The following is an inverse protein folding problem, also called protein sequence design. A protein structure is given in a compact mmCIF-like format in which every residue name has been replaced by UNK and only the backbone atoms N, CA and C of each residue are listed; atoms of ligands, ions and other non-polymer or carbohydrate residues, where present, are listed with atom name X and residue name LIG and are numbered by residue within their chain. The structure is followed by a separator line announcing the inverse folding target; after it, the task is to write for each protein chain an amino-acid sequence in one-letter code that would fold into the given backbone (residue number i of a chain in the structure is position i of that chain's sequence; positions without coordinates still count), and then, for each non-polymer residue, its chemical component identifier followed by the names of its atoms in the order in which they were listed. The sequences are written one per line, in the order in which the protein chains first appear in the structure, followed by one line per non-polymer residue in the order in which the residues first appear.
data_IF_821689229212
#
_entry.id   IF_821689229212
#
_cell.length_a   1.000
_cell.length_b   1.000
_cell.length_c   1.000
_cell.angle_alpha   90.00
_cell.angle_beta   90.00
_cell.angle_gamma   90.00
#
_symmetry.space_group_name_H-M   'P 1'
#
loop_
_entity.id
_entity.type
_entity.pdbx_description
1 polymer ?
#
# COMPACT_ATOMS: atom_id res chain seq x y z
N UNK A 1 16.81 21.96 -9.60
CA UNK A 1 16.08 22.66 -9.79
C UNK A 1 15.46 22.95 -10.95
N UNK A 2 15.04 22.31 -12.11
CA UNK A 2 13.86 22.54 -13.02
C UNK A 2 12.05 22.37 -12.74
N UNK A 3 12.02 21.04 -11.36
CA UNK A 3 10.68 20.49 -11.13
C UNK A 3 9.94 21.66 -10.04
N UNK A 4 10.52 22.46 -9.19
CA UNK A 4 10.45 23.05 -8.60
C UNK A 4 9.51 24.56 -9.10
N UNK A 5 10.33 25.02 -10.00
CA UNK A 5 10.12 26.11 -10.99
C UNK A 5 8.83 25.62 -12.18
N UNK A 6 8.86 24.72 -12.37
CA UNK A 6 7.04 24.30 -13.10
C UNK A 6 6.07 24.26 -12.35
N UNK A 7 6.04 23.91 -11.14
CA UNK A 7 5.07 23.90 -10.18
C UNK A 7 4.55 25.19 -9.50
N UNK A 8 5.62 26.22 -9.64
CA UNK A 8 5.33 27.72 -9.34
C UNK A 8 5.21 27.95 -7.35
N UNK A 9 5.95 26.50 -6.85
CA UNK A 9 5.76 26.30 -5.63
C UNK A 9 6.82 26.11 -4.95
N UNK A 10 7.68 26.32 -3.94
CA UNK A 10 8.54 26.05 -3.09
C UNK A 10 7.85 25.10 -1.88
N UNK A 11 8.20 23.88 -2.18
CA UNK A 11 7.62 22.64 -1.36
C UNK A 11 8.54 22.51 0.08
N UNK A 12 9.96 22.71 -0.13
CA UNK A 12 10.47 22.88 1.02
C UNK A 12 12.00 23.76 0.53
N UNK A 13 12.28 24.42 1.71
CA UNK A 13 13.66 25.17 1.07
C UNK A 13 14.52 24.35 1.35
N UNK A 14 15.97 24.98 0.55
CA UNK A 14 17.11 24.23 0.90
C UNK A 14 17.73 24.21 2.35
N UNK A 15 17.43 25.07 2.85
CA UNK A 15 17.62 25.09 3.96
C UNK A 15 17.10 24.04 5.41
N UNK A 16 15.72 23.65 4.70
CA UNK A 16 15.23 22.54 5.36
C UNK A 16 16.01 21.17 4.69
N UNK A 17 16.26 21.45 3.34
CA UNK A 17 17.02 20.36 2.87
C UNK A 17 18.30 19.37 3.53
N UNK A 18 19.01 20.93 3.96
CA UNK A 18 20.56 20.13 4.74
C UNK A 18 20.32 20.24 6.16
N UNK A 19 19.07 20.93 6.89
CA UNK A 19 18.64 20.72 7.93
C UNK A 19 18.27 19.01 8.07
N UNK A 20 17.69 18.16 7.35
CA UNK A 20 17.14 16.81 7.40
C UNK A 20 18.27 16.24 7.01
N UNK A 21 19.83 16.34 6.06
CA UNK A 21 20.60 15.63 5.73
C UNK A 21 21.85 15.87 7.03
N UNK A 22 21.33 17.20 7.84
CA UNK A 22 22.65 16.91 8.93
C UNK A 22 21.50 15.92 9.69
N UNK A 23 20.08 16.32 10.31
CA UNK A 23 19.81 15.02 10.71
C UNK A 23 20.23 13.51 11.20
N UNK A 24 19.91 13.34 9.53
CA UNK A 24 20.66 11.86 9.29
C UNK A 24 22.04 11.30 9.08
N UNK A 25 22.43 12.37 9.18
CA UNK A 25 24.19 11.86 9.77
C UNK A 25 24.11 12.01 11.42
N UNK A 26 23.58 13.05 11.80
CA UNK A 26 23.84 12.68 13.31
C UNK A 26 22.80 11.68 14.08
N UNK A 27 21.86 11.44 13.25
CA UNK A 27 20.80 10.29 14.19
C UNK A 27 21.54 8.51 13.37
N UNK A 28 21.68 8.63 12.43
CA UNK A 28 22.52 7.49 11.74
C UNK A 28 23.20 7.25 10.80
N UNK A 29 24.18 8.62 11.11
CA UNK A 29 25.40 7.95 10.27
C UNK A 29 25.39 8.04 8.70
N UNK A 30 24.10 8.44 8.25
CA UNK A 30 23.63 8.35 6.98
C UNK A 30 24.10 9.45 6.30
N UNK A 31 25.04 9.72 5.18
CA UNK A 31 25.81 11.08 4.72
C UNK A 31 25.18 10.85 3.14
N UNK A 32 24.27 11.51 2.86
CA UNK A 32 23.67 12.02 1.14
C UNK A 32 23.94 13.37 0.63
N UNK A 33 24.36 13.24 0.02
CA UNK A 33 24.98 15.08 -0.42
C UNK A 33 23.81 15.52 -1.15
N UNK A 34 23.54 16.43 -1.28
CA UNK A 34 22.60 17.40 -1.70
C UNK A 34 22.41 17.21 -3.76
N UNK A 35 23.73 17.29 -4.24
CA UNK A 35 23.92 16.87 -5.63
C UNK A 35 23.53 15.31 -5.83
N UNK A 36 23.57 14.68 -5.12
CA UNK A 36 22.92 12.98 -5.29
C UNK A 36 21.47 13.23 -5.34
N UNK A 37 20.72 14.20 -4.75
CA UNK A 37 19.11 14.33 -4.32
C UNK A 37 18.72 14.86 -5.71
N UNK A 38 17.97 13.97 -6.45
CA UNK A 38 16.91 14.43 -7.62
C UNK A 38 15.68 14.36 -6.99
N UNK A 39 14.97 15.44 -7.55
CA UNK A 39 13.58 15.90 -7.55
C UNK A 39 12.55 14.40 -8.23
N UNK A 40 11.77 13.83 -7.84
CA UNK A 40 11.42 12.86 -8.32
C UNK A 40 9.94 13.52 -8.38
N UNK A 41 9.33 13.47 -9.42
CA UNK A 41 7.76 14.08 -9.79
C UNK A 41 6.98 12.83 -9.69
N UNK A 42 6.24 12.48 -8.57
CA UNK A 42 4.93 11.92 -8.50
C UNK A 42 3.88 12.46 -8.99
N UNK A 43 3.40 11.96 -10.37
CA UNK A 43 2.48 12.20 -11.15
C UNK A 43 1.16 11.98 -10.31
N UNK A 44 0.73 12.85 -9.25
CA UNK A 44 -0.44 12.55 -8.78
C UNK A 44 -1.78 12.72 -10.16
N UNK A 45 -2.09 11.33 -10.28
CA UNK A 45 -2.93 10.60 -11.64
C UNK A 45 -4.49 10.80 -10.92
N UNK A 46 -4.83 11.29 -9.71
CA UNK A 46 -5.71 11.27 -8.58
C UNK A 46 -6.19 10.83 -7.73
N UNK A 47 -7.57 10.81 -6.74
CA UNK A 47 -6.70 10.34 -5.02
C UNK A 47 -8.28 9.23 -5.49
N UNK A 48 -8.18 8.13 -4.31
CA UNK A 48 -9.16 7.04 -4.26
C UNK A 48 -9.48 7.58 -2.45
N UNK A 49 -10.96 7.81 -2.24
CA UNK A 49 -11.41 8.29 -1.07
C UNK A 49 -12.16 7.04 -0.51
N UNK A 50 -11.92 6.58 0.45
CA UNK A 50 -12.94 5.73 1.26
C UNK A 50 -13.98 6.43 2.06
N UNK A 51 -15.27 6.01 2.43
CA UNK A 51 -16.27 6.45 3.45
C UNK A 51 -15.68 5.66 5.14
N UNK A 52 -16.28 5.76 6.25
CA UNK A 52 -15.80 5.05 6.73
C UNK A 52 -16.05 3.42 7.02
N UNK A 53 -17.04 2.83 6.31
CA UNK A 53 -17.68 1.66 6.24
C UNK A 53 -16.58 1.14 5.10
N UNK A 54 -15.86 1.45 4.59
CA UNK A 54 -14.65 0.56 3.76
C UNK A 54 -14.94 1.29 2.06
N UNK A 55 -16.04 1.19 1.92
CA UNK A 55 -16.55 1.83 0.98
C UNK A 55 -16.06 2.86 0.02
N UNK A 56 -15.76 2.88 -1.34
CA UNK A 56 -15.91 4.40 -2.36
C UNK A 56 -16.24 5.06 -1.73
N UNK A 57 -16.04 6.89 -1.73
CA UNK A 57 -16.28 7.90 -2.36
C UNK A 57 -16.45 8.35 -3.15
N UNK A 58 -17.35 7.79 -4.05
CA UNK A 58 -17.53 8.00 -5.48
C UNK A 58 -17.87 10.12 -6.13
N UNK A 59 -18.30 10.54 -4.46
CA UNK A 59 -18.04 11.88 -4.89
C UNK A 59 -16.79 13.10 -4.70
N UNK A 60 -15.81 12.01 -3.95
CA UNK A 60 -14.40 12.61 -3.58
C UNK A 60 -13.27 12.19 -4.40
N UNK A 61 -13.63 10.94 -4.75
CA UNK A 61 -12.40 9.79 -5.71
C UNK A 61 -12.49 10.75 -6.69
N UNK A 62 -11.14 11.00 -7.35
CA UNK A 62 -10.81 11.93 -8.48
C UNK A 62 -10.34 11.00 -9.28
N UNK A 63 -9.41 9.69 -8.63
CA UNK A 63 -8.88 8.90 -9.88
C UNK A 63 -9.44 8.24 -10.86
N UNK A 64 -9.13 8.41 -12.16
CA UNK A 64 -9.79 7.28 -13.01
C UNK A 64 -9.84 5.96 -13.40
N UNK A 65 -8.59 5.93 -12.33
CA UNK A 65 -8.28 4.08 -12.54
C UNK A 65 -9.39 2.98 -12.44
N UNK A 66 -9.58 1.84 -12.79
CA UNK A 66 -10.40 1.20 -12.01
C UNK A 66 -9.76 0.48 -11.06
N UNK A 67 -10.72 0.52 -9.86
CA UNK A 67 -10.33 -0.04 -8.53
C UNK A 67 -11.33 -1.50 -8.18
N UNK A 68 -10.37 -2.14 -7.73
CA UNK A 68 -10.57 -3.66 -7.40
C UNK A 68 -10.39 -4.02 -6.02
N UNK A 69 -11.24 -4.88 -5.34
CA UNK A 69 -11.34 -5.37 -3.77
C UNK A 69 -10.39 -7.05 -4.28
N UNK A 70 -9.09 -7.35 -3.57
CA UNK A 70 -8.81 -8.66 -3.47
C UNK A 70 -8.89 -9.07 -2.00
N UNK A 71 -9.53 -10.09 -2.32
CA UNK A 71 -9.65 -10.62 -0.72
C UNK A 71 -8.72 -12.15 -0.90
N UNK A 72 -7.73 -12.09 -0.22
CA UNK A 72 -7.23 -13.34 0.59
C UNK A 72 -7.73 -13.71 2.28
N UNK A 73 -8.15 -15.21 2.43
CA UNK A 73 -7.58 -15.38 3.13
C UNK A 73 -6.37 -15.84 4.13
N UNK A 74 -6.33 -15.80 5.66
CA UNK A 74 -5.02 -15.30 6.22
C UNK A 74 -4.81 -16.27 7.48
N UNK A 75 -4.03 -16.86 7.26
CA UNK A 75 -4.09 -18.19 8.55
C UNK A 75 -3.06 -17.80 9.38
N UNK A 76 -2.72 -16.45 9.35
CA UNK A 76 -1.88 -15.62 10.68
C UNK A 76 -2.56 -14.89 11.89
N UNK A 77 -2.16 -14.78 12.94
CA UNK A 77 -2.50 -13.60 13.83
C UNK A 77 -2.35 -12.62 13.62
N UNK A 78 -3.39 -11.53 14.25
CA UNK A 78 -3.38 -10.15 13.96
C UNK A 78 -1.68 -9.54 13.45
N UNK A 79 -1.36 -9.63 14.42
CA UNK A 79 0.35 -8.65 14.40
C UNK A 79 1.42 -9.53 13.69
N UNK A 80 0.92 -10.75 13.44
CA UNK A 80 2.10 -11.42 12.71
C UNK A 80 1.34 -11.09 10.96
N UNK A 81 0.66 -10.52 10.70
CA UNK A 81 -0.22 -10.10 9.60
C UNK A 81 -0.40 -8.83 9.55
N UNK A 82 0.34 -7.70 10.02
CA UNK A 82 0.79 -6.26 10.55
C UNK A 82 2.81 -6.48 9.94
N UNK A 83 2.99 -7.79 10.51
CA UNK A 83 4.51 -7.67 10.47
C UNK A 83 4.93 -8.25 8.86
N UNK A 84 4.27 -9.42 8.35
CA UNK A 84 4.45 -9.99 7.06
C UNK A 84 4.12 -8.59 5.83
N UNK A 85 2.94 -7.60 6.16
CA UNK A 85 2.64 -6.65 5.47
C UNK A 85 4.11 -5.67 4.95
N UNK A 86 4.12 -5.59 6.26
CA UNK A 86 5.30 -4.31 6.51
C UNK A 86 6.84 -4.84 6.00
N UNK A 87 7.00 -6.16 6.00
CA UNK A 87 8.10 -6.51 5.61
C UNK A 87 7.91 -6.52 3.97
N UNK A 88 7.13 -6.87 3.62
CA UNK A 88 7.25 -7.10 2.19
C UNK A 88 6.73 -6.07 1.64
N UNK A 89 6.58 -4.45 1.63
CA UNK A 89 6.57 -3.69 2.11
C UNK A 89 7.69 -2.80 1.37
N UNK A 90 8.80 -3.22 2.50
CA UNK A 90 10.04 -2.71 2.70
C UNK A 90 11.06 -3.17 1.41
N UNK A 91 10.53 -5.14 1.29
CA UNK A 91 11.06 -5.31 0.14
C UNK A 91 10.74 -5.14 -0.99
N UNK A 92 9.53 -4.79 -1.44
CA UNK A 92 8.70 -4.37 -2.81
C UNK A 92 9.03 -3.35 -3.10
N UNK A 93 9.13 -2.25 -1.63
CA UNK A 93 9.40 -0.85 -1.87
C UNK A 93 8.04 -0.08 -2.27
N UNK A 94 6.69 -1.02 -2.37
CA UNK A 94 5.52 -0.79 -2.32
C UNK A 94 4.52 -0.54 -1.49
N UNK A 95 4.20 0.38 -1.53
CA UNK A 95 2.61 1.38 -0.42
C UNK A 95 1.57 -0.46 -0.77
N UNK A 96 0.98 -0.74 0.02
CA UNK A 96 0.02 -1.74 -0.10
C UNK A 96 -1.18 -1.19 0.77
N UNK A 97 -2.47 -0.56 0.52
CA UNK A 97 -3.55 -0.57 0.91
C UNK A 97 -4.46 -1.51 1.41
N UNK A 98 -5.11 -1.75 2.20
CA UNK A 98 -5.60 -3.00 2.98
C UNK A 98 -6.65 -2.51 3.86
N UNK A 99 -7.41 -3.75 4.18
CA UNK A 99 -8.65 -3.61 5.06
C UNK A 99 -8.40 -5.06 5.59
N UNK A 100 -8.18 -4.99 7.00
CA UNK A 100 -8.02 -6.04 8.03
C UNK A 100 -9.70 -6.81 8.33
N UNK A 101 -9.86 -7.72 8.23
CA UNK A 101 -11.39 -8.29 8.91
C UNK A 101 -11.43 -9.66 9.24
N UNK A 102 -12.24 -10.27 9.92
CA UNK A 102 -12.38 -11.51 10.38
C UNK A 102 -13.70 -12.70 10.17
N UNK A 103 -13.87 -13.31 10.14
CA UNK A 103 -14.99 -14.10 9.75
C UNK A 103 -14.94 -15.17 11.00
N UNK A 104 -15.54 -15.59 11.53
CA UNK A 104 -15.87 -16.58 13.02
C UNK A 104 -17.07 -16.81 12.54
N UNK A 105 -16.75 -18.72 12.77
CA UNK A 105 -17.71 -19.69 12.66
C UNK A 105 -17.91 -19.95 13.99
N UNK A 106 -19.14 -19.82 14.71
CA UNK A 106 -18.98 -20.28 15.70
C UNK A 106 -19.41 -21.59 16.04
N UNK A 107 -20.54 -22.57 14.86
CA UNK A 107 -20.30 -24.01 15.03
C UNK A 107 -19.04 -24.46 14.81
N UNK A 108 -18.00 -24.04 14.91
CA UNK A 108 -17.13 -24.70 14.34
C UNK A 108 -15.63 -24.14 15.38
N UNK A 109 -15.78 -23.16 15.91
CA UNK A 109 -15.52 -22.19 17.13
C UNK A 109 -13.88 -21.87 16.01
N UNK A 110 -14.23 -21.37 14.76
CA UNK A 110 -13.24 -21.12 13.90
C UNK A 110 -13.11 -19.79 13.80
N UNK A 111 -11.85 -19.00 13.80
CA UNK A 111 -11.79 -17.20 13.40
C UNK A 111 -10.64 -17.71 11.98
N UNK A 112 -10.99 -17.21 11.01
CA UNK A 112 -10.06 -16.77 9.73
C UNK A 112 -10.02 -15.34 9.48
N UNK A 113 -8.79 -14.93 9.71
CA UNK A 113 -8.58 -13.53 8.89
C UNK A 113 -8.15 -13.39 8.02
N UNK A 114 -9.07 -12.19 7.27
CA UNK A 114 -9.35 -11.90 5.86
C UNK A 114 -8.47 -10.49 5.83
N UNK A 115 -7.91 -10.48 4.38
CA UNK A 115 -7.71 -9.04 4.39
C UNK A 115 -7.78 -9.06 2.81
N UNK A 116 -8.70 -7.46 2.51
CA UNK A 116 -9.05 -7.15 1.54
C UNK A 116 -7.87 -5.86 0.47
N UNK A 117 -7.23 -6.18 0.03
CA UNK A 117 -6.68 -5.63 -0.55
C UNK A 117 -7.46 -4.20 -1.73
N UNK A 118 -6.55 -3.56 -1.76
CA UNK A 118 -7.41 -2.20 -2.68
C UNK A 118 -6.39 -2.07 -3.86
N UNK A 119 -6.75 -2.26 -4.83
CA UNK A 119 -5.57 -1.87 -6.43
C UNK A 119 -6.75 -0.82 -7.59
N UNK A 120 -5.71 -0.07 -7.60
CA UNK A 120 -6.20 0.87 -8.38
C UNK A 120 -4.57 1.41 -9.10
N UNK A 121 -4.70 0.91 -10.33
CA UNK A 121 -3.89 1.10 -10.91
C UNK A 121 -3.81 1.42 -12.42
N UNK A 122 -3.07 1.48 -13.51
CA UNK A 122 -3.16 1.98 -14.59
C UNK A 122 -3.13 0.91 -15.40
N UNK A 123 -1.92 -0.03 -15.52
CA UNK A 123 -1.23 -1.13 -15.66
C UNK A 123 -2.39 -2.15 -15.61
N UNK A 124 -3.29 -2.60 -14.61
CA UNK A 124 -4.35 -3.56 -14.19
C UNK A 124 -5.50 -3.13 -14.49
N UNK A 125 -5.92 -4.09 -15.92
CA UNK A 125 -7.29 -3.98 -15.95
C UNK A 125 -8.17 -5.22 -15.83
N UNK A 126 -7.80 -6.41 -14.91
CA UNK A 126 -8.10 -7.10 -14.47
C UNK A 126 -7.33 -7.86 -13.12
N UNK A 127 -7.68 -7.37 -12.22
CA UNK A 127 -7.11 -7.72 -10.88
C UNK A 127 -7.01 -9.06 -10.32
N UNK A 128 -7.65 -9.91 -10.66
CA UNK A 128 -7.44 -11.18 -9.33
C UNK A 128 -6.09 -11.85 -9.65
N UNK A 129 -5.91 -12.35 -11.10
CA UNK A 129 -4.69 -13.17 -11.39
C UNK A 129 -3.28 -12.45 -11.14
N UNK A 130 -2.92 -11.22 -11.76
CA UNK A 130 -1.81 -10.58 -11.50
C UNK A 130 -1.29 -10.07 -9.52
N UNK A 131 -2.58 -10.08 -9.40
CA UNK A 131 -2.12 -9.14 -7.38
C UNK A 131 -1.73 -10.42 -6.46
N UNK A 132 -1.87 -11.50 -7.04
CA UNK A 132 -1.68 -12.88 -5.88
C UNK A 132 -0.06 -13.22 -6.35
N UNK A 133 0.39 -12.81 -7.87
CA UNK A 133 1.44 -13.21 -8.16
C UNK A 133 2.42 -12.44 -7.63
N UNK A 134 2.20 -10.88 -7.48
CA UNK A 134 3.20 -9.54 -7.09
C UNK A 134 3.43 -9.73 -5.95
N UNK A 135 2.41 -9.75 -5.21
CA UNK A 135 2.48 -10.37 -3.54
C UNK A 135 2.97 -11.71 -3.04
N UNK A 136 3.27 -12.13 -3.94
CA UNK A 136 4.19 -13.47 -3.50
C UNK A 136 3.44 -13.94 -2.03
N UNK A 137 2.47 -14.22 -1.98
CA UNK A 137 1.39 -14.19 -0.47
C UNK A 137 1.05 -15.47 -0.80
N UNK A 138 1.34 -16.61 -0.41
CA UNK A 138 0.89 -18.19 -0.83
C UNK A 138 -0.44 -18.29 -0.28
N UNK A 139 -1.72 -17.82 -0.97
CA UNK A 139 -3.05 -18.06 -1.11
C UNK A 139 -2.90 -19.52 -0.52
N UNK A 140 -3.07 -20.26 0.58
CA UNK A 140 -3.55 -21.64 0.67
C UNK A 140 -5.25 -21.60 0.81
N UNK A 141 -5.59 -21.60 -1.24
CA UNK A 141 -6.92 -22.04 -1.00
C UNK A 141 -7.42 -23.52 -0.46
N UNK A 142 -7.56 -23.57 0.92
CA UNK A 142 -8.53 -24.00 1.59
C UNK A 142 -9.43 -24.99 0.45
N UNK A 143 -9.15 -26.38 -0.19
CA UNK A 143 -9.99 -27.08 -1.02
C UNK A 143 -11.41 -26.82 -0.26
N UNK A 144 -12.54 -26.26 -0.65
CA UNK A 144 -13.58 -26.53 -0.54
C UNK A 144 -14.04 -28.20 -0.45
N UNK A 145 -14.36 -28.79 0.86
CA UNK A 145 -14.63 -29.93 0.77
C UNK A 145 -16.00 -30.26 1.38
N UNK A 146 -16.50 -30.13 -0.40
CA UNK A 146 -18.41 -30.32 -0.29
C UNK A 146 -18.30 -31.38 0.44
N UNK A 147 -18.47 -31.88 2.04
CA UNK A 147 -19.26 -32.60 2.52
C UNK A 147 -20.51 -33.63 1.83
N UNK A 148 -20.82 -34.34 1.27
CA UNK A 148 -21.99 -35.24 0.83
C UNK A 148 -22.27 -36.03 2.28
#
# INVERSE_FOLDING_TARGET
MLQQQEMNTSLISEEEIEAVLQAWYETDGIRVYRDELEPIHHACLGELVFKPACTINEEKTTSPFPVFFVEIDIHLGKQDLFRCIKERQRITQQSFFFFPSNYSNEAVKLTWNKLTFVVSRADITDARERFTDQLNIQVYHLPYQSDN
#
